data_IF_492347926636
#
_entry.id   IF_492347926636
#
_cell.length_a   1.000
_cell.length_b   1.000
_cell.length_c   1.000
_cell.angle_alpha   90.00
_cell.angle_beta   90.00
_cell.angle_gamma   90.00
#
_symmetry.space_group_name_H-M   'P 1'
#
loop_
_entity.id
_entity.type
_entity.pdbx_description
1 polymer ?
#
# COMPACT_ATOMS: atom_id res chain seq x y z
N UNK A 1 -7.19 -0.69 -9.34
CA UNK A 1 -7.28 -1.30 -7.83
C UNK A 1 -8.83 -1.27 -7.86
N UNK A 2 -9.83 -2.64 -8.09
CA UNK A 2 -11.18 -2.22 -7.30
C UNK A 2 -11.52 -1.78 -6.50
N UNK A 3 -10.24 -1.47 -4.92
CA UNK A 3 -10.98 -0.35 -4.29
C UNK A 3 -10.30 0.57 -4.17
N UNK A 4 -11.29 1.50 -5.17
CA UNK A 4 -11.04 2.54 -5.17
C UNK A 4 -11.13 3.69 -4.75
N UNK A 5 -12.11 3.60 -3.35
CA UNK A 5 -12.33 4.82 -2.61
C UNK A 5 -13.19 5.80 -3.65
N UNK A 6 -12.98 6.71 -2.85
CA UNK A 6 -13.34 8.34 -3.74
C UNK A 6 -12.33 8.84 -4.57
N UNK A 7 -11.47 8.19 -5.00
CA UNK A 7 -10.63 8.36 -6.31
C UNK A 7 -11.20 8.14 -7.58
N UNK A 8 -10.59 8.49 -8.28
CA UNK A 8 -11.27 8.83 -9.84
C UNK A 8 -10.75 7.73 -10.44
N UNK A 9 -11.97 6.69 -10.99
CA UNK A 9 -11.60 5.36 -11.74
C UNK A 9 -10.35 5.83 -13.04
N UNK A 10 -10.72 6.46 -13.56
CA UNK A 10 -10.15 6.93 -15.27
C UNK A 10 -8.55 7.69 -15.22
N UNK A 11 -8.34 8.07 -13.28
CA UNK A 11 -6.65 8.02 -13.43
C UNK A 11 -6.15 7.27 -12.38
N UNK A 12 -6.91 5.80 -12.26
CA UNK A 12 -5.71 4.75 -11.43
C UNK A 12 -4.86 4.16 -12.84
N UNK A 13 -3.68 3.84 -12.06
CA UNK A 13 -2.72 2.71 -12.57
C UNK A 13 -2.13 2.13 -12.03
N UNK A 14 -1.79 1.20 -13.08
CA UNK A 14 -0.58 0.29 -11.96
C UNK A 14 0.47 1.24 -11.78
N UNK A 15 1.12 0.74 -10.17
CA UNK A 15 2.42 1.24 -9.38
C UNK A 15 3.66 0.90 -10.70
N UNK A 16 3.72 1.37 -11.85
CA UNK A 16 4.68 1.17 -12.47
C UNK A 16 5.97 1.81 -11.89
N UNK A 17 7.09 1.13 -11.66
CA UNK A 17 8.41 2.19 -10.85
C UNK A 17 8.89 2.96 -11.78
N UNK A 18 8.82 2.70 -12.99
CA UNK A 18 9.23 3.94 -13.26
C UNK A 18 8.25 5.17 -13.48
N UNK A 19 6.95 4.85 -13.74
CA UNK A 19 6.55 6.32 -13.44
C UNK A 19 6.29 6.59 -11.54
N UNK A 20 6.51 5.67 -10.54
CA UNK A 20 6.48 5.81 -9.79
C UNK A 20 7.85 6.94 -9.58
N UNK A 21 8.85 6.59 -10.31
CA UNK A 21 10.42 7.12 -10.17
C UNK A 21 10.08 8.76 -10.39
N UNK A 22 9.23 8.73 -11.67
CA UNK A 22 9.19 10.22 -12.40
C UNK A 22 8.37 11.15 -11.06
N UNK A 23 6.94 10.59 -10.19
CA UNK A 23 6.73 11.66 -9.34
C UNK A 23 7.77 11.56 -8.11
N UNK A 24 8.53 10.79 -7.91
CA UNK A 24 9.70 11.26 -6.73
C UNK A 24 10.56 11.77 -7.41
N UNK A 25 11.08 12.06 -8.62
CA UNK A 25 11.85 13.17 -9.01
C UNK A 25 11.42 14.62 -9.22
N UNK A 26 9.85 14.17 -9.56
CA UNK A 26 8.66 15.52 -9.94
C UNK A 26 8.46 16.43 -7.96
N UNK A 27 8.84 15.38 -6.95
CA UNK A 27 8.19 15.77 -5.55
C UNK A 27 9.94 16.69 -5.29
N UNK A 28 11.36 16.09 -5.86
CA UNK A 28 12.15 17.23 -5.42
C UNK A 28 12.77 16.78 -3.52
N UNK A 29 12.91 15.65 -3.85
CA UNK A 29 13.12 15.08 -1.91
C UNK A 29 12.17 15.54 -0.94
N UNK A 30 10.62 15.91 -1.29
CA UNK A 30 9.81 16.64 -0.81
C UNK A 30 8.68 15.49 -0.31
N UNK A 31 9.01 14.02 -1.20
CA UNK A 31 7.69 12.71 -0.78
C UNK A 31 8.22 12.16 0.00
N UNK A 32 7.04 11.84 1.23
CA UNK A 32 7.28 11.09 2.47
C UNK A 32 6.74 10.06 2.48
N UNK A 33 5.36 9.88 1.71
CA UNK A 33 4.93 8.65 2.30
C UNK A 33 3.99 8.45 0.41
N UNK A 34 3.47 7.19 0.06
CA UNK A 34 3.36 6.83 -0.97
C UNK A 34 2.30 5.72 -1.00
N UNK A 35 0.94 5.69 -1.02
CA UNK A 35 0.13 4.51 -0.65
C UNK A 35 -0.19 4.07 -1.94
N UNK A 36 -0.07 2.35 -2.16
CA UNK A 36 -0.01 1.79 -3.61
C UNK A 36 -0.75 0.33 -3.01
N UNK A 37 -1.65 0.14 -4.10
CA UNK A 37 -2.20 -1.46 -4.18
C UNK A 37 -1.05 -2.60 -4.54
N UNK A 38 -0.47 -2.91 -3.56
CA UNK A 38 0.87 -3.68 -3.75
C UNK A 38 1.01 -5.43 -4.60
N UNK A 39 -0.01 -5.60 -4.77
CA UNK A 39 -0.64 -6.76 -5.46
C UNK A 39 -0.54 -6.65 -7.41
N UNK A 40 -0.65 -5.43 -7.35
CA UNK A 40 -0.96 -4.90 -8.79
C UNK A 40 0.47 -4.95 -9.54
N UNK A 41 0.89 -5.68 -10.86
CA UNK A 41 1.75 -5.07 -11.31
C UNK A 41 2.85 -4.30 -11.76
N UNK A 42 3.86 -4.44 -11.20
CA UNK A 42 5.04 -3.32 -10.61
C UNK A 42 5.28 -3.28 -9.29
N UNK A 43 4.03 -3.57 -8.50
CA UNK A 43 4.10 -3.32 -6.83
C UNK A 43 4.84 -3.46 -6.08
N UNK A 44 5.61 -4.76 -6.02
CA UNK A 44 6.61 -4.68 -5.05
C UNK A 44 7.77 -4.14 -5.61
N UNK A 45 7.78 -4.15 -6.90
CA UNK A 45 9.56 -3.21 -7.61
C UNK A 45 9.12 -1.71 -6.86
N UNK A 46 7.88 -1.21 -7.19
CA UNK A 46 7.72 0.19 -6.46
C UNK A 46 7.68 0.50 -4.97
N UNK A 47 7.51 -0.91 -4.28
CA UNK A 47 7.87 -0.59 -2.69
C UNK A 47 9.20 -0.63 -3.08
N UNK A 48 10.09 -1.47 -2.93
CA UNK A 48 11.32 -1.52 -3.52
C UNK A 48 12.29 -0.14 -3.34
N UNK A 49 11.87 0.22 -4.52
CA UNK A 49 12.21 1.66 -5.18
C UNK A 49 12.14 2.84 -4.46
N UNK A 50 10.95 2.91 -3.19
CA UNK A 50 10.24 3.86 -1.97
C UNK A 50 11.04 4.04 -1.29
N UNK A 51 11.57 2.44 -0.89
CA UNK A 51 12.42 2.13 0.57
C UNK A 51 13.59 2.56 0.32
N UNK A 52 14.32 2.64 -0.64
CA UNK A 52 15.34 2.31 -1.39
C UNK A 52 16.04 4.33 -1.24
N UNK A 53 15.18 4.82 -1.78
CA UNK A 53 14.97 6.39 -1.60
C UNK A 53 14.32 7.36 -0.63
N UNK A 54 14.41 6.37 0.76
CA UNK A 54 13.47 6.61 1.98
C UNK A 54 12.42 7.36 1.79
N UNK A 55 11.35 6.97 0.87
CA UNK A 55 10.22 7.30 0.95
C UNK A 55 9.30 6.15 1.96
N UNK A 56 8.35 6.32 2.23
CA UNK A 56 7.50 5.05 3.17
C UNK A 56 6.54 4.87 1.89
N UNK A 57 6.35 3.14 1.62
CA UNK A 57 5.39 2.61 0.75
C UNK A 57 4.65 2.38 2.01
N UNK A 58 3.22 2.70 1.79
CA UNK A 58 2.09 2.17 2.74
C UNK A 58 1.47 1.82 1.78
N UNK A 59 0.71 0.33 2.43
CA UNK A 59 -0.63 -0.21 1.43
C UNK A 59 -1.75 0.15 2.14
N UNK A 60 -2.53 -0.16 1.00
CA UNK A 60 -4.42 0.52 0.84
C UNK A 60 -4.74 0.38 -0.09
N UNK A 61 -5.57 1.10 -0.44
CA UNK A 61 -6.62 0.84 -1.57
C UNK A 61 -6.73 -0.26 -2.31
N UNK A 62 -6.14 -1.70 -1.45
CA UNK A 62 -5.98 -3.19 -2.16
C UNK A 62 -6.65 -3.92 -2.28
N UNK A 63 -6.70 -4.86 -2.90
CA UNK A 63 -7.08 -6.20 -2.86
C UNK A 63 -6.10 -7.54 -2.48
N UNK A 64 -5.12 -7.15 -2.08
CA UNK A 64 -4.09 -7.97 -1.94
C UNK A 64 -4.61 -8.97 -0.63
N UNK A 65 -3.75 -10.19 -1.20
CA UNK A 65 -4.25 -11.69 -0.07
C UNK A 65 -3.36 -11.22 1.03
N UNK A 66 -3.13 -12.30 1.99
CA UNK A 66 -2.48 -12.18 3.18
C UNK A 66 -0.91 -12.52 2.84
N UNK A 67 -0.72 -13.37 1.71
CA UNK A 67 0.72 -13.30 1.37
C UNK A 67 1.33 -12.53 0.69
N UNK A 68 0.85 -11.73 -0.52
CA UNK A 68 0.84 -10.75 -1.16
C UNK A 68 1.09 -9.93 -0.26
N UNK A 69 0.48 -9.27 0.86
CA UNK A 69 0.49 -8.42 1.57
C UNK A 69 2.27 -8.49 2.58
N UNK A 70 1.95 -9.79 2.94
CA UNK A 70 3.32 -10.03 3.45
C UNK A 70 4.86 -9.71 3.02
N UNK A 71 4.84 -10.45 1.41
CA UNK A 71 5.63 -9.95 0.23
C UNK A 71 5.86 -8.75 0.17
N UNK A 72 4.75 -7.48 0.45
CA UNK A 72 5.22 -6.28 0.48
C UNK A 72 5.83 -5.82 1.51
N UNK A 73 5.69 -6.15 2.70
CA UNK A 73 6.15 -5.80 4.04
C UNK A 73 7.38 -6.25 4.06
N UNK A 74 7.90 -8.06 3.54
CA UNK A 74 8.88 -7.81 3.19
C UNK A 74 9.93 -7.40 1.91
N UNK A 75 9.23 -6.51 1.30
CA UNK A 75 9.54 -5.56 0.26
C UNK A 75 10.02 -4.10 0.82
N UNK A 76 10.09 -4.07 1.43
CA UNK A 76 10.01 -2.78 2.74
C UNK A 76 8.78 -1.85 2.59
N UNK A 77 8.00 -1.97 2.72
CA UNK A 77 6.24 -1.45 3.08
C UNK A 77 6.52 -1.25 4.58
N UNK A 78 6.07 -0.63 5.19
CA UNK A 78 6.10 -0.24 6.90
C UNK A 78 4.45 0.35 7.49
N UNK A 79 3.16 1.07 6.49
CA UNK A 79 2.27 1.60 6.79
C UNK A 79 0.95 0.32 5.88
N UNK A 80 0.29 0.57 7.33
CA UNK A 80 -1.49 0.61 6.41
C UNK A 80 -2.07 1.85 6.41
N UNK A 81 -2.42 1.95 5.43
CA UNK A 81 -3.09 3.34 5.06
C UNK A 81 -4.43 3.17 5.74
N UNK A 82 -4.98 4.06 6.45
CA UNK A 82 -6.42 3.67 7.34
C UNK A 82 -6.85 2.70 7.10
N UNK A 83 -6.64 1.41 7.74
CA UNK A 83 -6.59 0.27 8.25
C UNK A 83 -8.12 -0.09 8.13
N UNK A 84 -8.76 -1.41 7.51
CA UNK A 84 -10.12 -1.87 7.22
C UNK A 84 -10.83 -0.71 5.98
N UNK A 85 -10.59 0.35 5.85
CA UNK A 85 -11.12 1.20 4.28
C UNK A 85 -10.20 0.94 3.03
N UNK A 86 -11.49 0.35 2.41
CA UNK A 86 -10.86 -0.01 1.18
C UNK A 86 -10.25 -1.14 0.67
N UNK A 87 -10.49 -2.14 1.78
CA UNK A 87 -9.46 -2.92 1.76
C UNK A 87 -10.50 -4.80 2.10
N UNK A 88 -10.46 -5.93 1.35
CA UNK A 88 -11.10 -6.69 1.58
C UNK A 88 -11.34 -7.11 3.18
N UNK A 89 -12.57 -7.48 3.39
CA UNK A 89 -12.31 -7.90 4.62
C UNK A 89 -11.80 -8.96 5.75
N UNK A 90 -11.67 -9.12 6.84
CA UNK A 90 -11.52 -9.57 7.93
C UNK A 90 -11.87 -11.23 7.49
N UNK A 91 -11.25 -12.52 6.58
CA UNK A 91 -11.66 -13.39 6.63
C UNK A 91 -11.14 -14.58 7.57
N UNK A 92 -11.77 -15.32 8.19
CA UNK A 92 -11.31 -16.68 9.12
C UNK A 92 -10.41 -17.51 8.49
N UNK A 93 -10.90 -17.79 6.89
CA UNK A 93 -9.81 -18.99 6.46
C UNK A 93 -9.10 -18.19 4.89
N UNK A 94 -9.58 -16.98 4.84
CA UNK A 94 -8.92 -15.81 3.65
C UNK A 94 -8.47 -14.45 4.81
N UNK A 95 -7.48 -14.48 5.65
CA UNK A 95 -7.49 -13.29 6.75
C UNK A 95 -6.75 -12.04 6.04
N UNK A 96 -6.52 -12.25 4.57
CA UNK A 96 -6.43 -10.97 3.98
C UNK A 96 -5.29 -10.03 4.36
N UNK A 97 -5.14 -8.51 3.97
CA UNK A 97 -4.09 -7.91 4.17
C UNK A 97 -4.54 -7.18 5.49
N UNK A 98 -5.29 -7.17 5.84
CA UNK A 98 -5.80 -6.44 7.41
C UNK A 98 -5.04 -7.23 8.57
N UNK A 99 -5.13 -8.67 8.06
CA UNK A 99 -4.22 -9.59 9.73
C UNK A 99 -2.69 -9.42 9.25
N UNK A 100 -2.53 -9.73 8.17
CA UNK A 100 -0.65 -9.46 8.22
C UNK A 100 -0.69 -7.78 8.34
N UNK A 101 -1.12 -7.02 8.00
CA UNK A 101 -0.56 -6.08 8.59
C UNK A 101 -1.22 -5.15 10.25
N UNK A 102 -1.41 -6.06 10.98
CA UNK A 102 -2.17 -6.01 12.33
C UNK A 102 -0.59 -6.67 12.59
N UNK A 103 -0.38 -7.90 12.43
CA UNK A 103 0.43 -8.91 12.96
C UNK A 103 1.94 -8.88 12.82
N UNK A 104 2.06 -7.81 11.48
CA UNK A 104 3.49 -7.76 11.63
C UNK A 104 4.27 -6.04 12.26
N UNK A 105 4.99 -6.54 13.68
CA UNK A 105 5.11 -5.15 14.26
C UNK A 105 6.23 -4.10 13.58
N UNK A 106 6.87 -4.35 12.27
CA UNK A 106 7.54 -3.60 11.22
C UNK A 106 6.70 -2.75 10.63
N UNK A 107 5.18 -3.07 10.80
CA UNK A 107 4.01 -2.25 10.03
C UNK A 107 3.28 -1.22 11.48
N UNK A 108 3.10 -0.20 11.09
CA UNK A 108 2.77 1.19 11.72
C UNK A 108 0.99 1.24 10.94
N UNK A 109 -0.01 1.29 11.48
CA UNK A 109 -1.09 1.25 11.58
C UNK A 109 -1.86 2.44 11.53
N UNK A 110 -1.97 3.09 10.36
CA UNK A 110 -2.91 4.32 10.53
C UNK A 110 -4.51 4.16 10.45
N UNK A 111 -5.48 4.80 11.86
CA UNK A 111 -6.29 4.10 11.30
C UNK A 111 -7.73 5.58 11.96
N UNK A 112 -8.51 5.94 10.81
CA UNK A 112 -9.59 6.85 10.98
C UNK A 112 -10.65 6.61 12.22
N UNK A 113 -10.10 7.29 13.39
CA UNK A 113 -11.26 6.69 14.77
C UNK A 113 -12.06 7.77 14.80
N UNK A 114 -13.45 8.80 14.17
CA UNK A 114 -14.02 9.17 14.13
C UNK A 114 -15.47 8.73 14.57
N UNK A 115 -15.58 7.33 14.36
CA UNK A 115 -16.72 6.66 15.45
C UNK A 115 -17.90 6.91 14.74
N UNK A 116 -18.17 7.04 13.56
CA UNK A 116 -18.95 7.38 12.60
C UNK A 116 -19.70 6.19 11.31
#
# INVERSE_FOLDING_TARGET
PCRKGAHSEALLRDPDPAEVAKLLAAARGQARMVTLATELPGGLDSVRLLAEQGVIAAIGHTDATYEQTVAAIDAGASVATHLFNAMPPLGHREPGPVAALLEDERVTVELINDGT
#
